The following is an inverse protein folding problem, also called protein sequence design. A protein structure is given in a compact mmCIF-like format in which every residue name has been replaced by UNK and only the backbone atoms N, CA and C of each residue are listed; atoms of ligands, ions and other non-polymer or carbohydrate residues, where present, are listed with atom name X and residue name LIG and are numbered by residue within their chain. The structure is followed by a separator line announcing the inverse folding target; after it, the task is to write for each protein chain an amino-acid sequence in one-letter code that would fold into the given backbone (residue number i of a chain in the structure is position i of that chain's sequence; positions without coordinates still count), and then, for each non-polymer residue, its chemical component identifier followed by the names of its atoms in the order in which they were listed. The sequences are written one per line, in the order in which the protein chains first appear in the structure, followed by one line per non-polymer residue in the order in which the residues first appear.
data_IF_069357854356
#
_entry.id   IF_069357854356
#
_cell.length_a   1.000
_cell.length_b   1.000
_cell.length_c   1.000
_cell.angle_alpha   90.00
_cell.angle_beta   90.00
_cell.angle_gamma   90.00
#
_symmetry.space_group_name_H-M   'P 1'
#
loop_
_entity.id
_entity.type
_entity.pdbx_description
1 polymer ?
#
# COMPACT_ATOMS: atom_id res chain seq x y z
N UNK A 1 61.24 -28.11 -9.02
CA UNK A 1 60.56 -29.14 -9.13
C UNK A 1 59.51 -29.23 -8.55
N UNK A 2 59.63 -28.67 -7.17
CA UNK A 2 59.24 -28.42 -5.80
C UNK A 2 58.15 -27.41 -5.81
N UNK A 3 58.22 -26.47 -6.76
CA UNK A 3 56.58 -25.37 -6.54
C UNK A 3 55.51 -25.49 -7.75
N UNK A 4 55.94 -26.19 -8.44
CA UNK A 4 54.92 -26.80 -9.65
C UNK A 4 53.87 -27.61 -9.41
N UNK A 5 54.25 -28.06 -8.63
CA UNK A 5 53.29 -29.61 -7.98
C UNK A 5 52.45 -28.30 -6.87
N UNK A 6 53.18 -27.48 -6.34
CA UNK A 6 52.20 -26.70 -5.08
C UNK A 6 51.21 -25.89 -5.65
N UNK A 7 51.43 -25.85 -6.97
CA UNK A 7 50.60 -24.62 -7.37
C UNK A 7 49.41 -25.27 -8.49
N UNK A 8 49.76 -26.14 -8.68
CA UNK A 8 48.90 -27.53 -9.63
C UNK A 8 47.94 -28.03 -8.94
N UNK A 9 48.28 -28.74 -7.36
CA UNK A 9 47.48 -28.65 -6.49
C UNK A 9 46.39 -27.68 -5.55
N UNK A 10 46.96 -26.46 -5.38
CA UNK A 10 46.48 -25.27 -5.33
C UNK A 10 45.23 -25.28 -6.22
N UNK A 11 45.19 -24.87 -7.62
CA UNK A 11 44.29 -24.61 -9.04
C UNK A 11 43.50 -26.02 -8.83
N UNK A 12 44.04 -26.95 -8.50
CA UNK A 12 43.10 -28.20 -8.29
C UNK A 12 41.87 -27.83 -6.99
N UNK A 13 42.04 -27.76 -6.53
CA UNK A 13 41.64 -27.34 -4.86
C UNK A 13 40.26 -26.39 -5.06
N UNK A 14 41.04 -25.39 -6.27
CA UNK A 14 39.70 -23.80 -5.98
C UNK A 14 38.73 -24.96 -7.26
N UNK A 15 39.43 -25.29 -8.07
CA UNK A 15 38.40 -25.80 -9.81
C UNK A 15 37.62 -26.89 -8.95
N UNK A 16 37.49 -27.73 -7.42
CA UNK A 16 36.78 -28.77 -6.79
C UNK A 16 35.76 -27.45 -5.50
N UNK A 17 36.36 -26.84 -5.32
CA UNK A 17 35.96 -25.70 -4.37
C UNK A 17 34.55 -25.42 -5.15
N UNK A 18 35.05 -24.76 -6.37
CA UNK A 18 33.89 -24.12 -7.29
C UNK A 18 33.24 -25.28 -7.94
N UNK A 19 33.53 -25.94 -8.69
CA UNK A 19 32.80 -26.87 -8.77
C UNK A 19 32.09 -27.59 -7.95
N UNK A 20 32.17 -28.10 -6.25
CA UNK A 20 31.58 -28.30 -5.63
C UNK A 20 29.99 -26.86 -5.11
N UNK A 21 30.50 -26.05 -5.06
CA UNK A 21 29.94 -24.21 -4.77
C UNK A 21 28.83 -24.74 -6.19
N UNK A 22 29.54 -24.45 -6.94
CA UNK A 22 28.49 -24.77 -8.66
C UNK A 22 27.25 -26.12 -8.53
N UNK A 23 27.75 -27.03 -7.78
CA UNK A 23 27.15 -28.41 -7.86
C UNK A 23 25.87 -28.12 -6.68
N UNK A 24 26.58 -27.92 -5.47
CA UNK A 24 25.29 -27.51 -4.18
C UNK A 24 24.34 -26.51 -4.96
N UNK A 25 24.91 -25.17 -6.11
CA UNK A 25 23.44 -24.24 -6.21
C UNK A 25 23.08 -25.02 -7.01
N UNK A 26 23.48 -25.67 -8.17
CA UNK A 26 22.41 -26.56 -8.82
C UNK A 26 21.33 -27.52 -8.28
N UNK A 27 22.13 -28.05 -7.46
CA UNK A 27 21.01 -29.30 -6.98
C UNK A 27 20.67 -28.84 -5.78
N UNK A 28 20.70 -27.37 -5.15
CA UNK A 28 20.06 -26.60 -3.99
C UNK A 28 19.08 -26.00 -5.31
N UNK A 29 17.84 -26.25 -5.84
CA UNK A 29 16.88 -26.00 -5.98
C UNK A 29 16.17 -25.52 -5.10
N UNK A 30 16.26 -23.83 -4.60
CA UNK A 30 15.35 -23.81 -3.49
C UNK A 30 13.97 -23.81 -3.62
N UNK A 31 13.89 -24.63 -2.81
CA UNK A 31 12.29 -25.66 -2.50
C UNK A 31 11.90 -24.14 -2.70
N UNK A 32 10.44 -24.02 -3.08
CA UNK A 32 9.46 -22.41 -3.38
C UNK A 32 8.98 -22.42 -1.88
N UNK A 33 9.54 -21.63 -1.26
CA UNK A 33 9.15 -21.42 0.32
C UNK A 33 8.04 -20.54 0.21
N UNK A 34 6.79 -21.54 0.17
CA UNK A 34 5.37 -20.51 0.35
C UNK A 34 5.69 -19.63 1.83
N UNK A 35 4.87 -18.58 1.82
CA UNK A 35 5.04 -17.80 3.51
C UNK A 35 3.24 -18.76 3.88
N UNK A 36 3.70 -19.17 5.29
CA UNK A 36 2.73 -20.44 6.05
C UNK A 36 1.20 -19.11 5.65
N UNK A 37 0.27 -19.78 5.65
CA UNK A 37 -1.25 -19.41 5.80
C UNK A 37 -1.41 -18.81 7.26
N UNK A 38 -1.82 -18.07 7.77
CA UNK A 38 -1.61 -17.25 9.34
C UNK A 38 -3.45 -18.14 9.64
N UNK A 39 -3.84 -18.97 10.16
CA UNK A 39 -5.20 -19.08 10.33
C UNK A 39 -4.89 -18.18 11.71
N UNK A 40 -6.04 -17.81 12.34
CA UNK A 40 -6.09 -16.79 13.55
C UNK A 40 -7.53 -16.57 13.99
N UNK A 41 -7.97 -16.45 15.11
CA UNK A 41 -9.17 -15.87 15.80
C UNK A 41 -9.02 -14.56 16.26
N UNK A 42 -9.18 -13.15 15.70
CA UNK A 42 -9.41 -11.99 15.86
C UNK A 42 -10.13 -11.34 16.46
N UNK A 43 -11.70 -12.07 16.93
CA UNK A 43 -12.68 -11.63 17.42
C UNK A 43 -12.41 -11.99 19.12
N UNK A 44 -13.28 -11.28 19.94
CA UNK A 44 -13.26 -11.15 21.52
C UNK A 44 -13.18 -12.88 21.57
N UNK A 45 -12.38 -12.87 23.14
CA UNK A 45 -12.26 -14.62 23.46
C UNK A 45 -11.85 -15.40 22.71
N UNK A 46 -12.23 -16.54 22.91
CA UNK A 46 -11.91 -17.77 22.42
C UNK A 46 -12.55 -18.16 21.18
N UNK A 47 -12.11 -18.93 20.04
CA UNK A 47 -12.68 -19.47 18.97
C UNK A 47 -13.61 -20.28 19.24
N UNK A 48 -15.13 -20.14 18.61
CA UNK A 48 -16.18 -20.91 18.79
C UNK A 48 -15.98 -22.02 18.35
N UNK A 49 -16.64 -23.33 18.75
CA UNK A 49 -16.11 -24.59 18.19
C UNK A 49 -17.44 -24.91 17.06
N UNK A 50 -18.22 -24.23 17.11
CA UNK A 50 -18.94 -24.01 15.47
C UNK A 50 -18.35 -23.49 14.26
N UNK A 51 -18.72 -24.03 13.06
CA UNK A 51 -18.13 -23.37 11.67
C UNK A 51 -18.70 -21.88 12.23
N UNK A 52 -17.81 -21.02 11.42
CA UNK A 52 -17.80 -19.36 11.52
C UNK A 52 -19.03 -18.97 10.26
N UNK A 53 -19.93 -18.41 10.76
CA UNK A 53 -20.87 -17.74 9.73
C UNK A 53 -20.03 -17.09 8.70
N UNK A 54 -20.48 -17.96 7.46
CA UNK A 54 -20.18 -17.32 5.73
C UNK A 54 -20.89 -16.55 5.06
N UNK A 55 -21.88 -15.95 5.35
CA UNK A 55 -22.55 -14.86 5.12
C UNK A 55 -22.21 -13.38 4.30
N UNK A 56 -22.22 -13.37 3.71
CA UNK A 56 -21.92 -11.90 2.98
C UNK A 56 -23.52 -10.83 3.20
N UNK A 57 -23.22 -9.55 3.19
CA UNK A 57 -24.69 -8.89 4.02
C UNK A 57 -24.19 -7.50 3.04
N UNK A 58 -25.08 -6.69 2.08
CA UNK A 58 -24.81 -5.73 1.88
C UNK A 58 -24.59 -4.77 2.93
N UNK A 59 -23.99 -3.61 2.79
CA UNK A 59 -23.55 -2.26 3.61
C UNK A 59 -23.83 -1.08 3.02
N UNK A 60 -24.30 -0.17 3.91
CA UNK A 60 -24.08 1.16 3.32
C UNK A 60 -23.67 2.53 4.54
N UNK A 61 -22.83 2.93 3.88
CA UNK A 61 -22.42 3.93 4.93
C UNK A 61 -23.32 5.14 5.69
N UNK A 62 -23.32 5.17 6.68
CA UNK A 62 -24.63 6.22 7.00
C UNK A 62 -23.87 6.63 8.65
N UNK A 63 -24.88 8.08 8.83
CA UNK A 63 -24.28 8.20 10.01
C UNK A 63 -25.47 9.34 10.99
N UNK A 64 -25.70 9.12 11.71
CA UNK A 64 -26.86 9.86 12.48
C UNK A 64 -26.56 11.38 12.79
N UNK A 65 -27.78 11.87 12.94
CA UNK A 65 -27.61 13.51 13.22
C UNK A 65 -26.58 13.97 14.38
N UNK A 66 -26.59 12.89 15.63
CA UNK A 66 -25.96 12.91 16.78
C UNK A 66 -24.44 12.95 16.79
N UNK A 67 -24.04 12.26 15.69
CA UNK A 67 -22.76 11.86 15.56
C UNK A 67 -22.15 12.89 14.58
N UNK A 68 -22.68 13.68 13.90
CA UNK A 68 -22.53 15.12 13.10
C UNK A 68 -22.83 16.12 13.96
N UNK A 69 -23.86 16.17 14.68
CA UNK A 69 -23.62 17.51 15.77
C UNK A 69 -22.85 17.56 17.06
N UNK A 70 -22.14 16.44 17.29
CA UNK A 70 -21.19 16.08 17.86
C UNK A 70 -19.87 16.68 17.36
N UNK A 71 -19.51 16.66 15.78
CA UNK A 71 -18.43 16.86 15.16
C UNK A 71 -18.59 18.68 15.15
N UNK A 72 -19.65 18.91 14.67
CA UNK A 72 -19.68 20.35 14.13
C UNK A 72 -19.45 21.30 15.94
N UNK A 73 -19.89 20.83 16.74
CA UNK A 73 -19.89 21.69 18.33
C UNK A 73 -18.39 21.36 18.53
N UNK A 74 -17.56 20.10 18.15
CA UNK A 74 -16.17 20.12 18.26
C UNK A 74 -14.84 21.08 18.04
N UNK A 75 -15.50 21.13 16.04
CA UNK A 75 -15.00 21.82 15.42
C UNK A 75 -15.31 23.82 15.80
N UNK A 76 -16.35 24.01 16.33
CA UNK A 76 -16.48 25.19 16.84
C UNK A 76 -15.83 25.98 18.46
N UNK A 77 -15.45 24.46 18.88
CA UNK A 77 -14.92 24.75 19.80
C UNK A 77 -13.21 24.68 20.01
N UNK A 78 -13.21 24.40 18.53
CA UNK A 78 -11.22 24.63 18.45
C UNK A 78 -10.71 25.35 19.09
N UNK A 79 -9.36 24.88 19.47
CA UNK A 79 -7.95 25.60 19.80
C UNK A 79 -7.27 25.66 19.02
N UNK A 80 -6.75 26.95 18.37
CA UNK A 80 -5.39 27.00 17.44
C UNK A 80 -4.53 27.87 18.16
N UNK A 81 -3.14 27.06 17.59
CA UNK A 81 -1.92 27.78 17.70
C UNK A 81 -1.33 28.78 17.24
N UNK A 82 -0.74 29.75 16.91
CA UNK A 82 -0.46 30.34 15.44
C UNK A 82 0.99 29.97 15.10
N UNK A 83 1.23 29.95 13.79
CA UNK A 83 2.28 29.29 13.12
C UNK A 83 3.61 30.24 13.83
N UNK A 84 4.81 29.58 13.51
CA UNK A 84 5.61 30.39 13.32
C UNK A 84 5.37 30.92 12.48
N UNK A 85 6.31 32.53 12.15
CA UNK A 85 6.38 33.23 10.61
C UNK A 85 7.08 32.66 9.75
N UNK A 86 6.67 32.24 8.42
CA UNK A 86 7.34 32.05 7.49
C UNK A 86 7.96 29.99 7.33
N UNK A 87 7.05 29.90 8.38
CA UNK A 87 7.02 28.15 8.77
C UNK A 87 6.60 27.38 7.58
N UNK A 88 5.73 27.75 6.80
CA UNK A 88 4.72 27.18 5.69
C UNK A 88 4.51 25.77 6.31
N UNK A 89 4.71 24.42 5.76
CA UNK A 89 4.36 23.36 6.17
C UNK A 89 5.34 22.33 7.06
N UNK A 90 6.87 23.40 7.02
CA UNK A 90 7.72 22.76 7.51
C UNK A 90 8.16 22.12 9.00
N UNK A 91 6.90 22.82 9.62
CA UNK A 91 6.57 22.38 11.01
C UNK A 91 5.11 20.98 11.02
N UNK A 92 5.02 20.95 10.17
CA UNK A 92 3.83 20.24 10.17
C UNK A 92 2.62 21.15 9.45
N UNK A 93 1.54 20.72 9.53
CA UNK A 93 0.20 21.27 8.82
C UNK A 93 0.11 22.87 9.70
N UNK A 94 0.26 23.90 8.61
CA UNK A 94 0.21 25.32 9.11
C UNK A 94 -1.56 25.78 9.82
N UNK A 95 -1.49 25.81 10.75
CA UNK A 95 -2.48 26.22 11.44
C UNK A 95 -3.45 27.58 11.15
N UNK A 96 -2.96 28.64 10.21
CA UNK A 96 -3.41 29.58 9.41
C UNK A 96 -4.11 28.84 8.41
N UNK A 97 -3.41 28.03 7.25
CA UNK A 97 -4.63 27.49 6.62
C UNK A 97 -5.65 26.67 7.02
N UNK A 98 -4.88 25.58 8.07
CA UNK A 98 -6.20 24.56 8.95
C UNK A 98 -7.48 25.27 9.19
N UNK A 99 -7.40 26.42 9.69
CA UNK A 99 -8.36 27.38 10.04
C UNK A 99 -9.11 27.29 8.83
N UNK A 100 -8.88 27.37 7.70
CA UNK A 100 -9.75 27.78 6.19
C UNK A 100 -10.28 26.28 5.87
N UNK A 101 -9.67 25.53 6.17
CA UNK A 101 -10.63 23.73 5.99
C UNK A 101 -11.15 23.73 6.80
N UNK A 102 -10.74 23.81 8.47
CA UNK A 102 -11.69 23.48 9.49
C UNK A 102 -13.31 24.75 9.07
N UNK A 103 -12.72 25.57 8.67
CA UNK A 103 -14.15 26.89 8.00
C UNK A 103 -14.59 26.41 6.66
N UNK A 104 -14.15 25.85 5.71
CA UNK A 104 -15.10 25.27 4.61
C UNK A 104 -15.29 23.73 5.34
N UNK A 105 -14.77 22.71 5.93
CA UNK A 105 -15.60 21.76 7.00
C UNK A 105 -17.07 21.84 7.38
N UNK A 106 -16.79 22.77 8.15
CA UNK A 106 -18.09 23.42 8.89
C UNK A 106 -19.33 24.06 8.25
N UNK A 107 -18.60 24.84 7.04
CA UNK A 107 -19.74 25.81 6.22
C UNK A 107 -20.23 25.63 5.16
N UNK A 108 -19.49 24.43 3.92
CA UNK A 108 -19.40 24.09 2.62
C UNK A 108 -19.33 22.38 2.62
N UNK A 109 -18.74 21.65 3.41
CA UNK A 109 -18.53 20.46 2.87
C UNK A 109 -19.76 19.60 3.42
N UNK A 110 -20.54 19.30 2.66
CA UNK A 110 -21.71 18.25 2.79
C UNK A 110 -21.43 17.18 2.57
N UNK A 111 -21.34 16.34 4.01
CA UNK A 111 -21.06 15.39 4.64
C UNK A 111 -22.25 14.35 4.05
N UNK A 112 -23.70 14.78 3.65
CA UNK A 112 -25.30 13.93 2.77
C UNK A 112 -24.29 13.43 1.67
N UNK A 113 -23.95 14.55 0.88
CA UNK A 113 -23.42 14.39 -0.07
C UNK A 113 -22.51 13.33 -0.73
N UNK A 114 -21.45 13.20 0.36
CA UNK A 114 -20.40 12.29 0.29
C UNK A 114 -20.65 11.33 0.97
N UNK A 115 -22.00 10.93 1.71
CA UNK A 115 -22.34 9.69 2.24
C UNK A 115 -22.79 8.91 0.58
N UNK A 116 -23.63 9.66 -0.36
CA UNK A 116 -24.27 9.35 -1.55
C UNK A 116 -23.19 8.75 -2.66
N UNK A 117 -21.95 10.03 -2.57
CA UNK A 117 -21.13 9.33 -3.19
C UNK A 117 -20.22 7.95 -2.93
N UNK A 118 -20.05 7.84 -1.36
CA UNK A 118 -19.47 6.53 -0.93
C UNK A 118 -20.48 5.37 -1.57
N UNK A 119 -21.71 5.27 -1.12
CA UNK A 119 -22.83 4.43 -1.30
C UNK A 119 -23.04 4.45 -2.80
N UNK A 120 -23.14 5.33 -4.01
CA UNK A 120 -22.42 4.76 -5.59
C UNK A 120 -21.78 3.34 -5.56
N UNK A 121 -21.10 3.01 -4.95
CA UNK A 121 -21.01 1.41 -5.01
C UNK A 121 -21.44 0.58 -4.35
N UNK A 122 -21.62 -0.98 -4.55
CA UNK A 122 -21.94 -1.89 -3.66
C UNK A 122 -21.26 -2.24 -2.63
N UNK A 123 -21.56 -1.72 -1.45
CA UNK A 123 -20.55 -2.63 -0.10
C UNK A 123 -21.18 -3.28 0.67
N UNK A 124 -20.24 -4.09 0.97
CA UNK A 124 -20.80 -5.33 2.14
C UNK A 124 -19.78 -5.56 2.78
N UNK A 125 -20.32 -6.39 3.87
CA UNK A 125 -19.58 -6.92 4.87
C UNK A 125 -19.56 -8.61 5.25
N UNK A 126 -18.68 -9.14 5.71
CA UNK A 126 -18.77 -10.72 5.67
C UNK A 126 -17.69 -10.95 7.09
N UNK A 127 -17.96 -11.96 8.09
CA UNK A 127 -17.31 -12.54 9.42
C UNK A 127 -15.54 -13.18 8.51
N UNK A 128 -14.94 -12.90 8.43
CA UNK A 128 -13.89 -13.81 8.89
C UNK A 128 -12.78 -13.82 10.31
N UNK A 129 -12.77 -15.00 10.22
CA UNK A 129 -11.40 -15.03 11.27
C UNK A 129 -11.78 -14.34 12.64
N UNK A 130 -13.68 -14.29 12.40
CA UNK A 130 -13.26 -13.46 14.17
C UNK A 130 -14.12 -12.17 13.80
N UNK A 131 -13.83 -11.45 12.67
CA UNK A 131 -14.55 -10.15 12.88
C UNK A 131 -14.84 -9.64 11.36
N UNK A 132 -15.92 -8.54 11.20
CA UNK A 132 -16.26 -8.20 10.38
C UNK A 132 -15.47 -7.30 9.30
N UNK A 133 -15.47 -7.63 7.67
CA UNK A 133 -14.41 -7.42 7.12
C UNK A 133 -15.15 -6.57 6.19
N UNK A 134 -15.04 -5.29 5.95
CA UNK A 134 -15.86 -4.07 5.10
C UNK A 134 -14.94 -4.54 3.62
N UNK A 135 -15.99 -4.27 2.55
CA UNK A 135 -15.35 -3.97 1.33
C UNK A 135 -16.24 -3.41 0.25
N UNK A 136 -15.64 -3.02 -1.03
CA UNK A 136 -16.76 -2.55 -1.85
C UNK A 136 -16.21 -3.57 -3.21
N UNK A 137 -17.54 -3.66 -3.65
CA UNK A 137 -17.14 -4.74 -4.58
C UNK A 137 -18.07 -4.28 -5.86
N UNK A 138 -17.20 -3.98 -7.15
CA UNK A 138 -18.02 -3.15 -7.95
C UNK A 138 -17.56 -4.36 -9.58
N UNK A 139 -18.75 -4.49 -9.85
CA UNK A 139 -18.84 -5.96 -11.63
C UNK A 139 -18.94 -4.74 -12.53
N UNK A 140 -18.30 -5.13 -13.59
CA UNK A 140 -18.32 -4.15 -14.80
C UNK A 140 -19.69 -4.17 -15.32
N UNK A 141 -20.34 -3.12 -15.84
CA UNK A 141 -21.62 -2.65 -16.05
C UNK A 141 -22.45 -3.08 -17.66
N UNK A 142 -21.03 -3.95 -18.47
CA UNK A 142 -21.00 -4.36 -19.60
C UNK A 142 -19.74 -5.36 -19.53
N UNK A 143 -19.80 -6.74 -20.42
CA UNK A 143 -18.40 -7.11 -20.78
C UNK A 143 -18.78 -7.39 -22.32
N UNK A 144 -17.99 -7.11 -23.03
CA UNK A 144 -17.35 -7.80 -24.51
C UNK A 144 -18.05 -9.29 -24.39
N UNK A 145 -18.78 -9.94 -25.63
CA UNK A 145 -19.31 -10.99 -25.74
C UNK A 145 -17.97 -12.09 -25.71
N UNK A 146 -18.14 -12.86 -25.00
CA UNK A 146 -17.13 -14.08 -24.98
C UNK A 146 -16.00 -13.71 -24.38
N UNK A 147 -16.00 -12.72 -23.47
CA UNK A 147 -14.99 -11.89 -22.59
C UNK A 147 -15.49 -11.88 -20.70
N UNK A 148 -14.70 -12.53 -19.68
CA UNK A 148 -15.28 -12.63 -18.77
C UNK A 148 -14.50 -11.77 -17.76
N UNK A 149 -14.85 -11.19 -16.76
CA UNK A 149 -14.30 -9.91 -15.87
C UNK A 149 -12.85 -10.69 -14.98
N UNK A 150 -11.80 -9.91 -14.83
CA UNK A 150 -10.93 -10.18 -14.35
C UNK A 150 -11.09 -9.70 -12.86
N UNK A 151 -10.66 -10.64 -11.68
CA UNK A 151 -10.87 -10.21 -10.37
C UNK A 151 -9.46 -9.49 -10.03
N UNK A 152 -9.80 -8.02 -9.34
CA UNK A 152 -8.64 -7.32 -8.79
C UNK A 152 -8.59 -6.86 -7.70
N UNK A 153 -8.09 -7.59 -6.56
CA UNK A 153 -8.28 -6.77 -5.08
C UNK A 153 -7.26 -5.56 -5.42
N UNK A 154 -7.82 -4.63 -4.84
CA UNK A 154 -7.28 -3.31 -4.85
C UNK A 154 -6.79 -3.05 -2.81
N UNK A 155 -5.56 -3.13 -2.35
CA UNK A 155 -5.87 -2.84 -0.96
C UNK A 155 -4.75 -1.44 -0.81
N UNK A 156 -5.39 -0.93 -0.22
CA UNK A 156 -5.30 0.89 0.63
C UNK A 156 -4.53 0.86 1.32
N UNK A 157 -3.90 2.13 1.88
CA UNK A 157 -2.65 2.15 3.01
C UNK A 157 -3.30 3.03 3.97
N UNK A 158 -2.35 3.80 5.13
CA UNK A 158 -2.33 4.67 5.82
C UNK A 158 -1.84 6.44 5.44
N UNK A 159 -2.15 7.44 5.88
CA UNK A 159 -4.10 7.43 6.08
C UNK A 159 -4.39 7.44 5.20
N UNK A 160 -4.48 6.57 4.13
CA UNK A 160 -5.67 6.63 3.02
C UNK A 160 -7.29 5.68 3.39
N UNK A 161 -7.65 5.36 2.82
CA UNK A 161 -8.85 4.68 2.82
C UNK A 161 -9.16 4.07 1.51
N UNK A 162 -10.02 2.66 1.66
CA UNK A 162 -10.80 2.15 0.20
C UNK A 162 -11.03 3.16 -0.76
N UNK A 163 -11.78 4.51 -0.02
CA UNK A 163 -12.06 5.84 -0.83
C UNK A 163 -11.10 6.16 -2.00
N UNK A 164 -9.91 5.84 -1.49
CA UNK A 164 -8.90 5.87 -2.74
C UNK A 164 -8.90 5.93 -3.76
N UNK A 165 -9.69 4.73 -4.35
CA UNK A 165 -9.92 3.72 -5.21
C UNK A 165 -11.29 4.38 -6.16
N UNK A 166 -12.20 5.29 -5.71
CA UNK A 166 -13.54 5.71 -6.11
C UNK A 166 -13.17 6.83 -7.54
N UNK A 167 -12.19 6.99 -7.90
CA UNK A 167 -11.92 7.57 -9.57
C UNK A 167 -11.51 6.63 -9.84
N UNK A 168 -10.45 6.05 -9.28
CA UNK A 168 -9.99 4.68 -10.82
C UNK A 168 -10.64 3.05 -11.28
N UNK A 169 -11.53 2.85 -10.36
CA UNK A 169 -12.84 1.94 -10.28
C UNK A 169 -13.47 2.17 -11.94
N UNK A 170 -14.02 3.16 -12.12
CA UNK A 170 -14.81 3.25 -13.75
C UNK A 170 -14.09 2.79 -14.48
N UNK A 171 -12.65 3.14 -14.41
CA UNK A 171 -11.45 3.40 -15.59
C UNK A 171 -11.08 1.95 -15.84
N UNK A 172 -10.99 0.36 -14.25
CA UNK A 172 -10.77 -0.53 -14.77
C UNK A 172 -12.30 -1.45 -14.64
N UNK A 173 -13.27 -1.29 -14.47
CA UNK A 173 -14.22 -1.59 -14.73
C UNK A 173 -15.59 -1.71 -16.06
N UNK A 174 -14.83 -0.31 -16.49
CA UNK A 174 -15.84 0.36 -17.95
C UNK A 174 -14.77 1.06 -18.57
N UNK A 175 -13.60 0.28 -18.76
CA UNK A 175 -12.43 0.73 -19.41
C UNK A 175 -12.84 1.76 -21.01
N UNK A 176 -13.81 1.30 -21.72
CA UNK A 176 -13.82 1.53 -23.37
C UNK A 176 -14.95 3.12 -23.10
N UNK A 177 -16.11 3.02 -21.80
CA UNK A 177 -16.62 4.50 -21.81
C UNK A 177 -15.14 5.61 -21.06
N UNK A 178 -14.64 5.12 -20.75
CA UNK A 178 -13.30 5.85 -20.49
C UNK A 178 -12.09 6.28 -21.20
N UNK A 179 -11.88 5.93 -22.43
CA UNK A 179 -11.17 5.84 -23.90
C UNK A 179 -9.97 5.00 -23.02
N UNK A 180 -9.78 3.93 -22.55
CA UNK A 180 -8.86 2.92 -22.36
C UNK A 180 -9.30 1.80 -23.13
N UNK A 181 -7.92 0.93 -23.47
CA UNK A 181 -8.54 -0.40 -23.72
C UNK A 181 -9.27 -1.45 -23.21
N UNK A 182 -10.69 -1.47 -24.04
CA UNK A 182 -10.81 -2.59 -23.49
C UNK A 182 -10.41 -4.41 -23.21
N UNK A 183 -9.51 -4.80 -23.79
CA UNK A 183 -8.82 -6.20 -23.91
C UNK A 183 -8.78 -6.85 -22.84
N UNK A 184 -8.37 -5.66 -21.25
CA UNK A 184 -8.92 -6.35 -20.01
C UNK A 184 -9.95 -5.70 -19.28
N UNK A 185 -11.30 -6.26 -18.79
CA UNK A 185 -12.02 -5.54 -18.11
C UNK A 185 -12.21 -6.22 -16.96
N UNK A 186 -12.28 -5.18 -15.75
CA UNK A 186 -11.80 -5.86 -13.94
C UNK A 186 -13.28 -6.29 -13.28
N UNK A 187 -13.35 -6.61 -12.31
CA UNK A 187 -14.07 -7.12 -11.16
C UNK A 187 -13.64 -6.65 -10.12
N UNK A 188 -14.01 -5.75 -9.22
CA UNK A 188 -13.20 -4.71 -8.69
C UNK A 188 -13.19 -5.13 -7.35
N UNK A 189 -12.03 -5.67 -6.22
CA UNK A 189 -12.91 -5.53 -4.90
C UNK A 189 -11.84 -4.71 -3.92
N UNK A 190 -12.33 -3.81 -3.44
CA UNK A 190 -11.39 -2.83 -2.10
C UNK A 190 -11.75 -2.72 -1.14
N UNK A 191 -11.12 -3.77 -0.25
CA UNK A 191 -11.46 -3.89 1.50
C UNK A 191 -11.08 -3.06 2.45
N UNK A 192 -11.49 -2.69 3.22
CA UNK A 192 -11.04 -2.15 4.14
C UNK A 192 -10.41 -2.69 5.22
N UNK A 193 -8.80 -2.10 4.87
CA UNK A 193 -7.58 -2.95 6.02
C UNK A 193 -8.34 -3.71 7.42
N UNK A 194 -8.25 -4.22 8.38
CA UNK A 194 -8.62 -4.32 9.65
C UNK A 194 -8.35 -3.71 10.61
N UNK A 195 -9.38 -2.68 11.03
CA UNK A 195 -8.85 -2.16 12.25
C UNK A 195 -8.92 -0.23 11.25
N UNK A 196 -9.01 0.00 10.16
CA UNK A 196 -9.49 0.57 9.04
C UNK A 196 -10.55 1.19 8.82
N UNK A 197 -11.26 2.15 8.11
CA UNK A 197 -12.76 2.48 7.72
C UNK A 197 -13.90 1.81 8.53
N UNK A 198 -14.57 0.49 7.97
CA UNK A 198 -15.29 0.36 8.35
C UNK A 198 -15.27 -1.15 8.56
N UNK A 199 -14.17 -1.69 8.57
CA UNK A 199 -13.79 -2.92 9.19
C UNK A 199 -13.28 -3.59 10.27
N UNK A 200 -13.46 -4.58 11.15
CA UNK A 200 -14.15 -4.39 12.49
C UNK A 200 -12.10 -4.29 13.09
N UNK A 201 -11.79 -3.70 14.14
CA UNK A 201 -10.67 -3.69 14.46
C UNK A 201 -10.19 -5.18 14.81
N UNK A 202 -8.81 -5.91 15.03
CA UNK A 202 -8.37 -7.26 16.13
C UNK A 202 -8.75 -7.05 17.37
N UNK A 203 -8.85 -7.65 17.75
CA UNK A 203 -9.62 -7.44 19.31
C UNK A 203 -8.44 -8.26 19.71
N UNK A 204 -7.05 -8.80 19.25
CA UNK A 204 -5.83 -9.54 20.06
C UNK A 204 -4.64 -8.58 19.39
N UNK A 205 -3.90 -9.63 20.02
CA UNK A 205 -2.19 -8.72 19.61
C UNK A 205 -1.58 -9.56 18.48
N UNK A 206 -0.54 -8.96 17.85
CA UNK A 206 -0.44 -10.05 16.65
C UNK A 206 -0.76 -9.81 15.23
N UNK A 207 -2.21 -8.72 15.06
CA UNK A 207 -2.42 -8.35 13.84
C UNK A 207 -1.26 -7.79 13.04
N UNK A 208 -0.85 -8.58 12.16
CA UNK A 208 0.23 -7.78 11.31
C UNK A 208 -0.14 -7.96 9.60
N UNK A 209 0.40 -7.16 8.75
CA UNK A 209 0.60 -7.32 7.19
C UNK A 209 0.04 -9.18 6.58
N UNK A 210 0.84 -10.11 7.42
CA UNK A 210 0.77 -11.28 7.25
C UNK A 210 -0.92 -11.80 7.53
N UNK A 211 -0.83 -11.49 8.40
CA UNK A 211 -2.74 -11.64 9.35
C UNK A 211 -3.27 -11.14 7.81
N UNK A 212 -3.49 -9.89 7.89
CA UNK A 212 -4.71 -9.11 6.14
C UNK A 212 -4.36 -9.85 5.40
N UNK A 213 -2.56 -10.11 4.89
CA UNK A 213 -2.92 -10.98 3.19
C UNK A 213 -3.84 -12.14 4.06
N UNK A 214 -4.04 -13.11 5.30
CA UNK A 214 -4.81 -14.20 5.43
C UNK A 214 -6.10 -13.62 5.19
N UNK A 215 -6.19 -12.68 6.11
CA UNK A 215 -7.93 -12.16 5.68
C UNK A 215 -8.20 -11.83 4.36
N UNK A 216 -7.99 -11.38 3.53
CA UNK A 216 -8.25 -10.95 2.40
C UNK A 216 -7.78 -12.04 1.08
N UNK A 217 -7.12 -13.23 1.65
CA UNK A 217 -7.14 -14.60 0.41
C UNK A 217 -8.33 -14.88 1.28
N UNK A 218 -8.67 -15.30 2.49
CA UNK A 218 -10.10 -15.77 2.64
C UNK A 218 -11.31 -14.92 1.73
N UNK A 219 -11.22 -13.59 1.85
CA UNK A 219 -11.80 -12.83 1.11
C UNK A 219 -12.43 -13.57 -0.11
N UNK A 220 -11.83 -13.57 -0.74
CA UNK A 220 -11.76 -13.71 -2.36
C UNK A 220 -11.60 -14.93 -2.56
N UNK A 221 -11.73 -16.28 -1.63
CA UNK A 221 -12.69 -17.19 -2.20
C UNK A 221 -13.61 -17.51 -1.44
N UNK A 222 -13.97 -16.70 -0.51
CA UNK A 222 -16.11 -16.72 -0.40
C UNK A 222 -15.98 -16.00 -1.35
N UNK A 223 -15.88 -14.55 -1.94
CA UNK A 223 -16.01 -14.26 -3.16
C UNK A 223 -16.04 -15.23 -4.38
N UNK A 224 -16.09 -16.09 -4.63
CA UNK A 224 -15.28 -17.65 -5.08
C UNK A 224 -14.37 -16.91 -6.62
N UNK A 225 -13.12 -16.24 -6.22
CA UNK A 225 -12.40 -16.11 -7.16
C UNK A 225 -11.08 -17.04 -6.48
N UNK A 226 -11.19 -18.13 -7.54
CA UNK A 226 -9.47 -18.90 -7.46
C UNK A 226 -8.48 -18.46 -7.59
N UNK A 227 -8.34 -18.01 -8.80
CA UNK A 227 -8.04 -16.73 -9.30
C UNK A 227 -7.83 -15.30 -9.47
N UNK A 228 -6.90 -14.19 -9.02
CA UNK A 228 -7.34 -12.78 -9.34
C UNK A 228 -5.95 -12.34 -9.05
N UNK A 229 -5.99 -11.06 -9.52
CA UNK A 229 -4.90 -9.80 -9.75
C UNK A 229 -4.94 -9.67 -8.29
N UNK A 230 -3.99 -8.61 -7.67
CA UNK A 230 -3.73 -8.01 -7.03
C UNK A 230 -3.02 -6.33 -6.98
N UNK A 231 -3.72 -5.31 -6.42
CA UNK A 231 -2.75 -4.16 -6.48
C UNK A 231 -2.86 -3.21 -4.95
N UNK A 232 -1.61 -2.77 -4.84
CA UNK A 232 -1.75 -2.22 -3.62
C UNK A 232 -0.06 -1.02 -3.53
N UNK A 233 -0.39 -0.09 -2.86
CA UNK A 233 0.68 1.20 -2.26
C UNK A 233 0.44 0.80 -0.97
N UNK A 234 1.73 1.74 -0.20
CA UNK A 234 1.57 1.59 1.14
C UNK A 234 1.41 0.21 2.16
N UNK A 235 0.64 -0.08 2.86
CA UNK A 235 0.44 -1.04 3.50
C UNK A 235 -0.60 -1.68 2.48
N UNK A 236 -1.05 -1.52 1.62
CA UNK A 236 -1.31 -2.10 0.53
C UNK A 236 -0.57 -3.44 -0.17
N UNK A 237 0.75 -2.42 -0.16
CA UNK A 237 2.14 -3.26 -0.89
C UNK A 237 2.81 -4.27 -0.18
N UNK A 238 2.71 -4.32 1.05
CA UNK A 238 3.26 -5.03 1.89
C UNK A 238 1.89 -6.56 1.97
N UNK A 239 0.69 -6.18 2.16
CA UNK A 239 -0.42 -7.04 2.04
C UNK A 239 -0.48 -8.30 1.23
N UNK A 240 -0.86 -6.89 -0.08
CA UNK A 240 -0.29 -7.69 -1.19
C UNK A 240 1.03 -8.76 -2.13
N UNK A 241 2.04 -8.28 -1.46
CA UNK A 241 3.26 -9.30 -1.35
C UNK A 241 3.14 -10.02 -0.47
N UNK A 242 2.32 -9.84 0.48
CA UNK A 242 2.21 -11.67 1.47
C UNK A 242 1.42 -12.10 0.85
N UNK A 243 0.38 -11.82 0.36
CA UNK A 243 -0.34 -12.46 -0.33
C UNK A 243 -0.07 -13.53 -1.63
N UNK A 244 0.23 -12.91 -2.40
CA UNK A 244 1.51 -13.44 -3.75
C UNK A 244 2.78 -14.33 -3.01
N UNK A 245 3.16 -14.37 -2.12
CA UNK A 245 3.78 -15.13 -0.97
C UNK A 245 3.01 -16.35 -0.31
N UNK A 246 2.00 -16.41 0.32
CA UNK A 246 0.82 -17.38 0.86
C UNK A 246 0.28 -17.51 -0.55
N UNK A 247 -0.14 -17.61 -1.31
CA UNK A 247 -0.80 -18.11 -2.29
C UNK A 247 -0.29 -17.95 -3.79
N UNK A 248 1.13 -18.29 -4.19
CA UNK A 248 1.27 -18.07 -5.42
C UNK A 248 1.23 -18.56 -6.54
N UNK A 249 -0.17 -19.81 -6.33
CA UNK A 249 -0.88 -20.35 -7.45
C UNK A 249 -2.47 -19.85 -7.56
N UNK A 250 -2.45 -18.57 -7.01
CA UNK A 250 -3.76 -17.96 -6.94
C UNK A 250 -3.74 -16.62 -7.43
N UNK A 251 -2.80 -16.02 -6.93
CA UNK A 251 -2.46 -14.53 -7.49
C UNK A 251 -1.95 -14.60 -8.95
N UNK A 252 -2.69 -14.65 -9.66
CA UNK A 252 -2.13 -14.23 -11.11
C UNK A 252 -0.61 -13.30 -11.68
N UNK A 253 -1.09 -12.09 -10.77
CA UNK A 253 -0.16 -11.04 -10.79
C UNK A 253 -0.53 -9.99 -10.07
N UNK A 254 0.82 -9.48 -9.74
CA UNK A 254 1.01 -8.63 -8.61
C UNK A 254 1.36 -7.13 -8.95
N UNK A 255 0.55 -6.50 -9.01
CA UNK A 255 0.84 -4.89 -9.33
C UNK A 255 1.15 -3.94 -8.19
N UNK A 256 2.26 -2.75 -8.35
CA UNK A 256 2.31 -2.19 -7.25
C UNK A 256 2.40 -0.98 -7.46
N UNK A 257 2.34 0.54 -6.80
CA UNK A 257 2.96 1.81 -6.79
C UNK A 257 3.51 1.84 -6.06
N UNK A 258 4.15 1.23 -5.01
CA UNK A 258 5.18 1.12 -3.68
C UNK A 258 5.42 0.04 -3.42
N UNK A 259 7.18 -0.14 -3.56
CA UNK A 259 8.02 -1.29 -3.39
C UNK A 259 9.43 -1.07 -2.12
N UNK A 260 9.68 -1.50 -1.11
CA UNK A 260 10.27 -1.42 -0.34
C UNK A 260 11.12 -2.76 -0.27
N UNK A 261 12.93 -2.83 -0.46
CA UNK A 261 13.05 -3.80 -0.30
C UNK A 261 14.37 -3.40 1.03
N UNK A 262 13.92 -4.52 2.02
CA UNK A 262 14.47 -4.29 3.52
C UNK A 262 15.56 -5.09 3.94
N UNK A 263 15.81 -6.20 2.70
CA UNK A 263 17.35 -6.37 3.02
C UNK A 263 18.43 -6.06 2.36
N UNK A 264 18.78 -5.50 2.86
CA UNK A 264 20.36 -4.60 2.57
C UNK A 264 21.59 -5.52 2.70
N UNK A 265 21.90 -6.19 1.70
CA UNK A 265 23.21 -7.02 2.08
C UNK A 265 24.44 -5.93 1.11
N UNK A 266 25.81 -6.82 1.36
CA UNK A 266 26.99 -5.75 0.80
C UNK A 266 26.78 -4.86 -0.62
N UNK A 267 26.10 -5.38 -1.44
CA UNK A 267 26.06 -5.16 -2.91
C UNK A 267 25.18 -4.16 -2.89
N UNK A 268 24.28 -3.59 -2.12
CA UNK A 268 23.19 -2.61 -1.75
C UNK A 268 24.10 -1.17 -1.27
N UNK A 269 25.17 -1.50 -0.38
CA UNK A 269 26.25 -0.79 -0.14
C UNK A 269 26.86 -0.23 -0.78
N UNK A 270 27.12 -1.18 -1.62
CA UNK A 270 28.45 -0.54 -2.93
C UNK A 270 27.26 -0.13 -3.85
N UNK A 271 26.58 -0.02 -3.92
CA UNK A 271 25.40 0.82 -4.82
C UNK A 271 25.00 2.08 -4.71
N UNK A 272 24.90 2.28 -3.19
CA UNK A 272 25.07 3.34 -2.35
C UNK A 272 25.75 4.48 -2.43
N UNK A 273 26.96 3.47 -2.13
CA UNK A 273 28.41 4.83 -2.31
C UNK A 273 28.47 5.23 -3.62
N UNK A 274 28.79 3.85 -4.72
CA UNK A 274 29.31 4.11 -6.68
C UNK A 274 28.15 3.94 -7.11
N UNK A 275 27.12 4.09 -6.85
CA UNK A 275 25.76 3.83 -8.09
C UNK A 275 26.03 5.37 -8.50
N UNK A 276 26.34 6.56 -7.83
CA UNK A 276 25.99 8.07 -8.33
C UNK A 276 27.54 8.13 -9.63
N UNK A 277 28.72 7.19 -9.23
CA UNK A 277 29.50 7.85 -10.58
C UNK A 277 30.21 6.07 -11.46
N UNK A 278 29.26 4.86 -11.13
CA UNK A 278 28.93 3.94 -11.69
C UNK A 278 27.40 2.89 -11.76
N UNK A 279 26.40 3.97 -12.50
CA UNK A 279 25.05 3.39 -12.14
C UNK A 279 25.12 2.65 -13.15
N UNK A 280 25.47 1.88 -14.39
CA UNK A 280 25.32 1.06 -15.25
C UNK A 280 25.09 -0.45 -13.87
N UNK A 281 26.75 -0.28 -13.49
CA UNK A 281 27.30 -1.20 -12.65
C UNK A 281 26.37 -1.64 -11.71
N UNK A 282 25.35 -1.39 -11.45
CA UNK A 282 24.21 -1.43 -10.01
C UNK A 282 22.68 -1.90 -11.04
N UNK A 283 22.91 -1.63 -12.09
CA UNK A 283 21.52 -1.62 -12.92
C UNK A 283 20.39 -0.24 -12.89
N UNK A 284 21.40 0.81 -12.39
CA UNK A 284 20.60 1.91 -12.12
C UNK A 284 20.88 2.95 -13.43
N UNK A 285 19.22 3.15 -13.64
CA UNK A 285 18.82 4.04 -14.48
C UNK A 285 18.96 5.46 -14.28
N UNK A 286 19.21 6.25 -15.44
CA UNK A 286 19.69 7.82 -15.15
C UNK A 286 18.61 8.19 -13.88
N UNK A 287 17.06 8.36 -13.99
CA UNK A 287 16.41 8.40 -13.11
C UNK A 287 16.31 7.73 -11.84
N UNK A 288 16.64 6.42 -11.94
CA UNK A 288 17.11 6.05 -10.02
C UNK A 288 18.17 7.06 -9.36
N UNK A 289 19.37 7.37 -10.92
CA UNK A 289 20.09 8.26 -9.95
C UNK A 289 19.97 9.93 -9.70
N UNK A 290 18.84 10.27 -10.23
CA UNK A 290 18.42 11.57 -10.09
C UNK A 290 17.86 11.73 -8.93
N UNK A 291 16.80 10.24 -8.24
CA UNK A 291 16.01 10.25 -7.40
C UNK A 291 16.11 9.95 -6.14
N UNK A 292 17.51 9.24 -6.24
CA UNK A 292 18.51 8.37 -4.91
C UNK A 292 20.04 9.44 -4.18
N UNK A 293 20.14 10.56 -5.39
CA UNK A 293 21.51 11.18 -4.92
C UNK A 293 21.12 12.58 -4.82
N UNK A 294 21.83 12.50 -4.24
CA UNK A 294 22.90 12.33 -3.12
C UNK A 294 22.07 11.67 -1.91
N UNK A 295 22.39 10.68 -1.57
CA UNK A 295 21.94 9.50 -0.59
C UNK A 295 21.78 9.84 0.37
N UNK A 296 22.79 10.58 1.37
CA UNK A 296 22.51 10.66 2.62
C UNK A 296 21.51 12.12 2.68
N UNK A 297 21.53 13.19 1.86
CA UNK A 297 19.85 13.92 1.85
C UNK A 297 18.80 12.99 1.41
N UNK A 298 18.69 12.28 0.20
CA UNK A 298 17.74 12.23 -0.36
C UNK A 298 17.14 10.96 0.14
N UNK A 299 17.80 9.85 0.76
CA UNK A 299 17.28 8.69 1.11
C UNK A 299 17.47 8.90 2.81
N UNK A 300 18.24 8.87 3.64
CA UNK A 300 18.41 9.08 4.82
C UNK A 300 18.04 9.98 5.31
N UNK A 301 18.51 11.48 5.50
CA UNK A 301 17.96 12.38 6.23
C UNK A 301 16.74 12.69 5.97
N UNK A 302 15.97 12.23 4.51
CA UNK A 302 14.51 12.43 4.04
C UNK A 302 13.35 11.80 4.98
N UNK A 303 13.85 10.41 5.40
CA UNK A 303 13.54 9.40 6.40
C UNK A 303 13.47 9.69 7.63
N UNK A 304 14.64 10.27 7.88
CA UNK A 304 14.26 10.87 9.81
C UNK A 304 13.58 11.93 9.83
N UNK A 305 13.39 13.02 8.94
CA UNK A 305 12.54 14.03 8.99
C UNK A 305 11.14 13.63 9.18
N UNK A 306 10.79 12.59 7.89
CA UNK A 306 9.05 12.20 7.61
C UNK A 306 9.11 11.01 8.35
N UNK A 307 9.51 10.23 9.24
CA UNK A 307 9.19 9.39 9.89
C UNK A 307 8.79 9.35 11.51
N UNK A 308 8.38 10.48 11.75
CA UNK A 308 8.47 10.68 13.21
C UNK A 308 7.01 9.51 13.45
N UNK A 309 5.48 10.28 13.06
CA UNK A 309 4.18 9.97 12.34
C UNK A 309 4.84 8.22 12.89
N UNK A 310 5.55 7.37 12.00
CA UNK A 310 5.78 5.81 11.60
C UNK A 310 6.13 5.41 13.74
N UNK A 311 6.98 6.15 13.68
CA UNK A 311 7.92 6.03 15.09
C UNK A 311 7.21 6.02 16.29
N UNK A 312 6.29 7.01 16.63
CA UNK A 312 4.99 6.79 17.54
C UNK A 312 3.85 5.65 17.52
N UNK A 313 3.56 5.83 16.29
CA UNK A 313 2.38 4.66 15.83
C UNK A 313 2.87 3.24 16.17
N UNK A 314 4.69 2.90 15.49
CA UNK A 314 4.70 1.61 15.77
C UNK A 314 5.21 1.82 17.37
N UNK A 315 5.43 2.41 18.79
CA UNK A 315 5.72 2.64 19.68
C UNK A 315 4.51 2.46 20.47
N UNK A 316 3.83 4.03 20.57
CA UNK A 316 2.65 4.17 21.45
C UNK A 316 1.31 4.35 20.32
N UNK A 317 0.67 3.73 20.24
CA UNK A 317 -0.49 3.71 19.05
C UNK A 317 -1.63 4.78 20.00
N UNK A 318 -2.13 3.70 20.69
CA UNK A 318 -3.16 3.95 21.81
C UNK A 318 -3.30 5.68 22.58
N UNK A 319 -1.77 5.70 22.74
CA UNK A 319 -1.24 7.48 23.67
C UNK A 319 -1.75 8.36 22.17
N UNK A 320 -1.29 8.49 21.11
CA UNK A 320 -1.52 9.45 20.38
C UNK A 320 -2.66 9.16 19.68
N UNK A 321 -2.95 8.30 19.68
CA UNK A 321 -4.47 7.90 18.94
C UNK A 321 -5.43 8.55 19.75
N UNK A 322 -5.23 8.61 20.98
CA UNK A 322 -6.81 9.20 21.99
C UNK A 322 -6.75 10.96 22.04
N UNK A 323 -5.85 11.90 21.39
CA UNK A 323 -5.76 13.22 20.96
C UNK A 323 -6.85 12.89 19.36
N UNK A 324 -5.83 12.31 18.29
CA UNK A 324 -6.66 12.26 17.35
C UNK A 324 -8.12 11.76 17.28
N UNK A 325 -8.48 10.72 17.93
CA UNK A 325 -9.75 10.50 18.37
C UNK A 325 -10.90 11.08 18.40
N UNK A 326 -10.47 11.88 19.76
CA UNK A 326 -11.15 12.90 20.44
C UNK A 326 -11.00 14.59 19.50
N UNK A 327 -10.34 14.97 19.32
CA UNK A 327 -10.18 16.05 18.26
C UNK A 327 -10.35 16.11 16.50
N UNK A 328 -11.66 16.55 16.54
CA UNK A 328 -11.91 16.38 14.77
C UNK A 328 -10.71 17.21 13.95
N UNK A 329 -10.31 18.51 14.80
CA UNK A 329 -8.99 19.24 14.05
C UNK A 329 -8.07 18.61 14.45
N UNK A 330 -6.99 17.95 15.12
CA UNK A 330 -6.35 17.31 15.34
C UNK A 330 -6.08 16.18 14.67
N UNK A 331 -7.08 15.59 14.39
CA UNK A 331 -6.95 14.40 13.50
C UNK A 331 -7.41 14.59 11.72
N UNK A 332 -7.39 15.83 11.42
CA UNK A 332 -7.65 16.28 10.01
C UNK A 332 -6.01 17.31 9.62
N UNK A 333 -5.39 17.77 11.11
CA UNK A 333 -4.36 18.52 10.43
C UNK A 333 -3.14 16.92 10.68
N UNK A 334 -3.25 15.77 11.54
CA UNK A 334 -2.35 14.80 11.35
C UNK A 334 -2.96 14.17 10.03
N UNK A 335 -3.33 14.19 9.32
CA UNK A 335 -3.95 13.10 7.98
C UNK A 335 -3.36 14.17 6.62
N UNK A 336 -3.88 15.09 7.36
CA UNK A 336 -3.45 16.19 5.63
C UNK A 336 -2.10 16.46 5.33
N UNK A 337 -1.66 16.49 7.00
CA UNK A 337 0.28 16.88 6.18
C UNK A 337 0.83 15.61 5.40
N UNK A 338 0.07 14.69 5.49
CA UNK A 338 0.55 13.16 4.42
C UNK A 338 0.28 13.78 3.27
N UNK A 339 -1.17 14.25 3.09
CA UNK A 339 -2.05 14.15 1.84
C UNK A 339 -1.05 15.76 0.90
N UNK A 340 -0.10 16.23 1.39
CA UNK A 340 0.81 17.53 1.43
C UNK A 340 1.86 16.80 1.16
N UNK A 341 2.65 16.22 2.32
CA UNK A 341 4.21 16.01 1.94
C UNK A 341 4.51 15.05 0.99
N UNK A 342 3.26 13.63 0.87
CA UNK A 342 3.23 12.95 0.03
C UNK A 342 3.41 12.68 -1.09
N UNK A 343 2.27 13.80 -1.58
CA UNK A 343 2.15 14.27 -3.40
C UNK A 343 3.14 14.86 -3.63
N UNK A 344 3.73 15.65 -3.12
CA UNK A 344 4.76 16.52 -3.52
C UNK A 344 5.65 17.17 -2.20
N UNK A 345 6.86 16.36 -2.03
CA UNK A 345 8.02 17.50 -1.20
C UNK A 345 7.93 18.52 -0.53
N UNK A 346 7.90 18.80 -1.88
CA UNK A 346 7.91 20.77 -2.03
C UNK A 346 6.59 21.36 -1.55
N UNK A 347 5.97 20.62 -1.46
CA UNK A 347 4.68 21.60 -0.80
C UNK A 347 4.69 22.14 0.46
N UNK A 348 5.60 21.35 1.13
CA UNK A 348 6.50 21.81 2.47
C UNK A 348 6.60 23.19 2.88
N UNK A 349 7.00 24.12 1.22
CA UNK A 349 7.51 24.90 1.45
C UNK A 349 6.36 25.85 0.99
N UNK A 350 5.19 25.88 0.84
CA UNK A 350 3.76 26.05 0.88
C UNK A 350 2.96 26.42 1.97
N UNK A 351 2.21 27.82 2.13
CA UNK A 351 1.73 28.13 3.08
C UNK A 351 0.57 27.23 3.34
N UNK A 352 -0.11 26.84 2.28
CA UNK A 352 -1.39 26.27 1.95
C UNK A 352 -1.06 24.48 2.25
N UNK A 353 0.30 24.33 2.00
CA UNK A 353 0.52 22.84 1.96
C UNK A 353 0.48 21.94 0.09
N UNK A 354 -0.26 22.71 -0.30
CA UNK A 354 -0.66 22.45 -1.41
C UNK A 354 -1.70 21.42 -1.46
N UNK A 355 -2.40 21.48 -0.81
CA UNK A 355 -3.25 20.57 -0.68
C UNK A 355 -4.51 20.53 -1.68
N UNK A 356 -4.26 21.33 -2.16
CA UNK A 356 -5.79 21.69 -3.47
C UNK A 356 -5.17 21.68 -4.42
N UNK A 357 -4.06 21.41 -4.89
CA UNK A 357 -3.15 21.42 -6.07
C UNK A 357 -3.73 20.01 -6.57
N UNK A 358 -3.62 18.79 -6.39
CA UNK A 358 -3.85 17.61 -6.85
C UNK A 358 -5.49 17.09 -5.84
N UNK A 359 -5.89 17.73 -5.01
CA UNK A 359 -7.05 17.29 -4.58
C UNK A 359 -8.37 18.26 -4.04
N UNK A 360 -8.92 17.98 -4.39
CA UNK A 360 -10.24 18.87 -3.63
C UNK A 360 -10.73 19.16 -2.66
N UNK A 361 -11.29 19.79 -1.60
CA UNK A 361 -11.43 19.41 0.18
C UNK A 361 -12.22 18.51 0.34
N UNK A 362 -12.90 18.33 -0.46
CA UNK A 362 -14.17 17.61 -0.51
C UNK A 362 -13.59 15.90 -0.64
N UNK A 363 -12.72 15.57 -0.99
CA UNK A 363 -12.00 14.45 -1.46
C UNK A 363 -11.46 14.10 0.42
N UNK A 364 -10.59 15.07 0.40
CA UNK A 364 -9.66 15.45 1.90
C UNK A 364 -10.32 15.04 2.86
N UNK A 365 -11.65 15.68 3.05
CA UNK A 365 -12.68 16.03 4.26
C UNK A 365 -13.66 14.59 4.23
N UNK A 366 -13.67 14.00 3.10
CA UNK A 366 -14.28 12.23 2.69
C UNK A 366 -13.42 11.42 3.03
N UNK A 367 -12.08 11.29 3.07
CA UNK A 367 -11.30 10.57 3.59
C UNK A 367 -11.12 10.53 5.03
N UNK A 368 -10.88 12.01 5.63
CA UNK A 368 -10.54 12.32 7.07
C UNK A 368 -12.51 11.81 7.75
N UNK A 369 -13.17 12.11 7.00
CA UNK A 369 -14.65 11.62 7.91
C UNK A 369 -14.83 10.22 8.09
N UNK A 370 -14.33 9.36 6.87
CA UNK A 370 -14.33 8.04 7.35
C UNK A 370 -13.34 7.25 8.15
N UNK A 371 -12.38 7.81 8.68
CA UNK A 371 -11.78 7.94 9.96
C UNK A 371 -12.29 8.29 11.29
N UNK A 372 -12.95 9.45 11.14
CA UNK A 372 -13.98 10.22 12.32
C UNK A 372 -15.03 9.76 12.94
N UNK A 373 -15.95 8.96 12.02
CA UNK A 373 -17.05 8.47 11.84
C UNK A 373 -16.74 7.01 12.11
N UNK A 374 -16.19 6.33 11.79
CA UNK A 374 -15.18 4.58 12.47
C UNK A 374 -14.90 4.96 13.67
N UNK A 375 -14.48 6.05 14.09
CA UNK A 375 -13.52 6.15 15.04
C UNK A 375 -12.40 5.01 15.23
N UNK A 376 -11.76 4.99 13.71
CA UNK A 376 -10.70 3.91 13.47
C UNK A 376 -9.37 4.75 13.75
N UNK A 377 -8.73 5.48 13.90
CA UNK A 377 -7.22 6.05 14.01
C UNK A 377 -6.88 5.42 14.89
N UNK A 378 -7.73 4.80 16.46
CA UNK A 378 -6.43 4.43 17.35
C UNK A 378 -5.90 2.86 16.30
N UNK A 379 -7.14 2.31 16.12
CA UNK A 379 -6.99 0.84 15.26
C UNK A 379 -5.55 0.37 14.26
N UNK A 380 -5.72 1.97 13.48
CA UNK A 380 -5.33 1.78 12.38
C UNK A 380 -3.57 2.09 12.79
N UNK A 381 -3.46 2.74 13.21
CA UNK A 381 -2.25 3.09 14.41
C UNK A 381 -1.57 2.04 14.87
N UNK A 382 -2.53 1.06 15.64
CA UNK A 382 -2.16 -0.03 16.27
C UNK A 382 -1.31 -1.44 14.77
N UNK A 383 -1.75 -1.33 13.53
CA UNK A 383 -1.05 -1.81 12.29
C UNK A 383 0.78 -1.51 12.71
N UNK A 384 0.76 -0.20 12.67
CA UNK A 384 2.20 0.02 12.95
C UNK A 384 3.19 -0.85 13.56
N UNK A 385 2.38 -1.00 15.24
CA UNK A 385 2.53 -1.22 16.09
C UNK A 385 2.74 -2.74 15.65
N UNK A 386 2.41 -3.52 15.74
CA UNK A 386 2.76 -5.16 15.02
C UNK A 386 3.18 -5.11 13.81
N UNK A 387 3.35 -4.58 12.91
CA UNK A 387 4.06 -4.62 11.95
C UNK A 387 5.48 -3.81 12.25
N UNK A 388 5.96 -3.14 12.96
CA UNK A 388 7.23 -2.89 13.30
C UNK A 388 7.87 -3.19 14.87
N UNK A 389 7.30 -3.72 15.16
CA UNK A 389 7.67 -3.71 17.12
C UNK A 389 8.95 -5.02 16.82
N UNK A 390 9.05 -5.57 16.14
CA UNK A 390 10.07 -6.76 16.30
C UNK A 390 11.37 -6.35 15.52
N UNK A 391 11.51 -4.81 14.52
CA UNK A 391 12.13 -4.20 13.91
C UNK A 391 12.07 -4.49 12.44
N UNK A 392 12.35 -3.96 11.37
CA UNK A 392 12.90 -4.12 10.26
C UNK A 392 13.47 -5.00 9.64
N UNK A 393 13.60 -6.05 8.48
CA UNK A 393 14.14 -7.21 7.84
C UNK A 393 14.00 -8.18 9.31
N UNK A 394 13.50 -8.07 10.02
CA UNK A 394 13.50 -9.55 10.80
C UNK A 394 12.88 -10.57 10.66
N UNK A 395 11.96 -10.33 10.06
CA UNK A 395 10.92 -11.03 10.00
C UNK A 395 10.77 -12.16 8.74
N UNK A 396 10.39 -13.14 8.70
CA UNK A 396 10.20 -13.82 7.25
C UNK A 396 10.09 -13.81 6.45
N UNK A 397 8.69 -13.15 6.29
CA UNK A 397 8.17 -13.02 4.61
C UNK A 397 8.81 -11.46 4.77
N UNK A 398 9.58 -10.69 4.80
CA UNK A 398 10.67 -9.65 4.69
C UNK A 398 12.05 -10.40 3.63
N UNK A 399 12.61 -11.84 3.88
CA UNK A 399 13.40 -12.76 3.59
C UNK A 399 12.81 -13.29 2.46
N UNK A 400 11.80 -13.32 2.39
CA UNK A 400 11.34 -14.37 1.49
C UNK A 400 10.94 -13.79 -0.11
N UNK A 401 11.51 -14.68 -1.53
CA UNK A 401 10.59 -13.83 -2.96
C UNK A 401 9.37 -14.06 -2.86
N UNK A 402 9.18 -13.09 -4.29
CA UNK A 402 7.60 -13.05 -4.78
C UNK A 402 8.40 -13.65 -6.18
N UNK A 403 7.54 -14.87 -6.91
CA UNK A 403 7.36 -15.34 -7.94
C UNK A 403 6.57 -14.99 -9.06
N UNK A 404 4.99 -14.59 -8.27
CA UNK A 404 4.08 -14.66 -8.83
C UNK A 404 4.64 -13.10 -10.04
N UNK A 405 3.94 -12.85 -11.45
CA UNK A 405 4.61 -11.94 -12.28
C UNK A 405 4.18 -10.51 -11.85
N UNK A 406 5.30 -9.65 -11.52
CA UNK A 406 4.74 -8.76 -10.92
C UNK A 406 5.24 -7.28 -11.90
N UNK A 407 4.17 -6.45 -11.60
CA UNK A 407 4.27 -5.24 -12.07
C UNK A 407 4.51 -3.92 -11.24
N UNK A 408 5.54 -3.08 -11.47
CA UNK A 408 6.01 -1.48 -10.72
C UNK A 408 5.75 -0.49 -11.33
N UNK A 409 4.46 0.63 -10.48
CA UNK A 409 4.36 1.62 -10.96
C UNK A 409 5.23 2.78 -10.32
N UNK A 410 6.56 3.11 -10.93
CA UNK A 410 7.42 3.93 -10.17
C UNK A 410 6.97 5.96 -10.01
N UNK A 411 6.03 6.26 -9.07
CA UNK A 411 5.47 7.36 -9.06
C UNK A 411 6.75 8.12 -8.59
N UNK A 412 7.27 9.75 -9.52
CA UNK A 412 8.25 10.18 -9.04
C UNK A 412 8.08 10.96 -7.48
N UNK A 413 7.19 11.74 -7.10
CA UNK A 413 7.26 12.03 -5.96
C UNK A 413 6.79 11.15 -4.40
N UNK A 414 6.81 9.23 -4.71
CA UNK A 414 6.69 8.49 -3.45
C UNK A 414 7.91 8.63 -2.42
N UNK A 415 7.01 8.32 -1.16
CA UNK A 415 7.95 8.37 -0.18
C UNK A 415 9.48 7.79 -0.01
N UNK A 416 9.35 6.93 -0.92
CA UNK A 416 10.60 6.18 -1.08
C UNK A 416 11.39 5.85 -2.52
N UNK A 417 11.95 5.73 -2.92
CA UNK A 417 12.32 5.18 -4.67
C UNK A 417 13.13 4.35 -4.47
N UNK A 418 12.85 2.94 -4.95
CA UNK A 418 13.60 1.75 -5.12
C UNK A 418 13.76 1.71 -6.60
N UNK A 419 15.27 1.58 -6.68
CA UNK A 419 15.42 0.82 -8.87
C UNK A 419 14.75 -0.76 -8.60
N UNK A 420 14.72 -0.36 -9.47
CA UNK A 420 14.02 -2.12 -10.45
C UNK A 420 15.73 -3.04 -9.90
N UNK A 421 16.67 -2.96 -10.04
CA UNK A 421 17.39 -3.59 -9.43
C UNK A 421 17.85 -3.85 -7.90
N UNK A 422 17.48 -3.11 -7.46
CA UNK A 422 16.70 -3.22 -5.91
C UNK A 422 15.86 -4.44 -5.78
N UNK A 423 14.38 -3.73 -6.76
CA UNK A 423 13.32 -4.76 -6.23
C UNK A 423 13.39 -6.05 -6.94
N UNK A 424 14.35 -6.34 -7.61
CA UNK A 424 14.76 -7.74 -8.52
C UNK A 424 15.11 -8.75 -7.00
N UNK A 425 15.80 -8.13 -6.37
CA UNK A 425 16.13 -9.15 -4.98
C UNK A 425 14.73 -9.85 -4.35
N UNK A 426 13.68 -8.91 -4.13
CA UNK A 426 12.02 -9.58 -3.60
C UNK A 426 11.62 -10.01 -4.90
N UNK A 427 11.26 -9.39 -6.07
CA UNK A 427 10.34 -9.48 -7.12
C UNK A 427 11.01 -10.28 -7.85
N UNK A 428 11.14 -11.51 -7.92
CA UNK A 428 12.17 -12.64 -9.11
C UNK A 428 11.65 -12.09 -10.45
N UNK A 429 10.16 -12.07 -10.34
CA UNK A 429 9.51 -12.41 -12.26
C UNK A 429 8.78 -10.58 -12.19
N UNK A 430 9.56 -9.54 -12.31
CA UNK A 430 9.31 -8.33 -12.64
C UNK A 430 9.03 -8.56 -14.18
N UNK A 431 7.62 -8.39 -14.89
CA UNK A 431 7.08 -8.06 -15.96
C UNK A 431 6.88 -7.33 -16.32
N UNK A 432 6.58 -5.57 -15.55
CA UNK A 432 6.55 -4.53 -15.55
C UNK A 432 7.07 -3.47 -15.06
N UNK A 433 8.31 -2.23 -15.00
CA UNK A 433 8.64 -1.89 -14.25
C UNK A 433 8.44 0.04 -15.02
N UNK A 434 7.64 1.63 -14.82
CA UNK A 434 7.41 2.28 -15.41
C UNK A 434 8.10 3.16 -14.73
N UNK A 435 8.76 4.07 -14.96
CA UNK A 435 8.74 5.24 -14.06
C UNK A 435 7.24 5.97 -14.59
N UNK A 436 6.63 6.52 -13.42
CA UNK A 436 5.55 7.77 -13.65
C UNK A 436 5.91 8.92 -14.09
N UNK A 437 4.76 9.70 -15.22
CA UNK A 437 5.48 11.29 -15.65
C UNK A 437 5.73 12.30 -14.63
N UNK A 438 4.37 11.88 -13.46
CA UNK A 438 4.16 12.49 -12.70
C UNK A 438 3.27 11.67 -11.38
N UNK A 439 2.49 12.59 -10.10
CA UNK A 439 2.22 11.57 -8.72
C UNK A 439 3.30 11.47 -7.97
N UNK A 440 2.53 11.23 -6.95
CA UNK A 440 3.00 10.93 -5.74
C UNK A 440 2.67 9.93 -4.87
N UNK A 441 2.18 9.61 -3.61
CA UNK A 441 2.02 8.07 -3.21
C UNK A 441 1.01 7.67 -3.27
N UNK A 442 -0.44 8.82 -3.57
CA UNK A 442 -1.91 8.51 -3.53
C UNK A 442 -1.90 8.33 -4.89
N UNK A 443 -1.52 7.31 -5.38
CA UNK A 443 -1.55 7.33 -7.25
C UNK A 443 -3.20 6.86 -7.59
N UNK A 444 -3.75 6.19 -6.86
CA UNK A 444 -4.85 6.13 -7.25
C UNK A 444 -5.97 7.66 -6.99
N UNK A 445 -6.06 8.61 -6.73
CA UNK A 445 -6.36 9.30 -5.85
C UNK A 445 -5.75 10.28 -6.85
N UNK A 446 -4.74 10.51 -7.17
CA UNK A 446 -3.55 11.37 -7.30
C UNK A 446 -4.05 11.65 -9.25
N UNK A 447 -3.50 10.45 -9.63
CA UNK A 447 -2.89 10.18 -11.35
C UNK A 447 -4.24 9.00 -11.27
N UNK A 448 -5.70 8.24 -11.10
CA UNK A 448 -5.96 7.53 -11.47
C UNK A 448 -5.60 7.11 -12.85
N UNK A 449 -5.84 7.95 -13.94
CA UNK A 449 -6.06 7.10 -15.19
C UNK A 449 -4.46 6.93 -15.57
N UNK A 450 -3.68 7.75 -14.94
CA UNK A 450 -1.92 6.39 -15.30
C UNK A 450 -2.17 5.51 -14.58
N UNK A 451 -2.64 5.18 -13.48
CA UNK A 451 -2.63 4.16 -12.91
C UNK A 451 -3.22 3.13 -13.34
N UNK A 452 -4.56 3.10 -13.91
CA UNK A 452 -5.40 2.71 -14.83
C UNK A 452 -4.59 1.80 -15.68
N UNK A 453 -4.01 2.63 -16.46
CA UNK A 453 -3.22 2.42 -17.83
C UNK A 453 -2.01 1.53 -17.67
N UNK A 454 -1.46 1.85 -16.47
CA UNK A 454 -0.11 0.83 -15.91
C UNK A 454 -0.83 -0.67 -15.72
N UNK A 455 -1.94 -1.09 -14.60
CA UNK A 455 -2.57 -1.92 -14.66
C UNK A 455 -3.03 -2.90 -15.79
N UNK A 456 -3.90 -1.92 -16.69
CA UNK A 456 -4.03 -2.52 -17.79
C UNK A 456 -2.51 -2.95 -18.73
N UNK A 457 -1.56 -2.36 -19.00
CA UNK A 457 -0.38 -2.89 -19.68
C UNK A 457 0.19 -3.54 -19.01
N UNK A 458 0.30 -3.85 -17.44
CA UNK A 458 0.78 -5.27 -16.80
C UNK A 458 -0.01 -6.36 -17.10
N UNK A 459 -1.43 -6.33 -17.26
CA UNK A 459 -2.22 -7.53 -17.09
C UNK A 459 -1.70 -7.74 -18.23
N UNK A 460 -1.60 -7.36 -19.64
CA UNK A 460 -1.90 -7.61 -20.88
C UNK A 460 -0.74 -8.35 -21.00
N UNK A 461 0.46 -8.16 -20.69
CA UNK A 461 2.07 -8.88 -20.31
C UNK A 461 1.85 -10.03 -19.85
N UNK A 462 1.19 -10.08 -18.47
CA UNK A 462 1.05 -11.16 -18.11
C UNK A 462 -0.12 -12.27 -18.67
N UNK A 463 -1.01 -11.22 -18.80
CA UNK A 463 -1.85 -13.05 -19.81
C UNK A 463 -1.49 -13.31 -21.11
N UNK A 464 -0.34 -13.06 -21.87
CA UNK A 464 0.46 -12.95 -23.04
C UNK A 464 1.27 -13.97 -22.42
N UNK A 465 1.86 -13.95 -21.43
CA UNK A 465 2.99 -14.99 -21.26
C UNK A 465 2.73 -16.19 -20.77
N UNK A 466 1.13 -16.20 -20.28
CA UNK A 466 0.41 -17.13 -19.67
C UNK A 466 0.23 -18.09 -20.94
N UNK A 467 -0.64 -17.45 -22.04
CA UNK A 467 -0.47 -18.25 -23.33
C UNK A 467 0.18 -18.61 -24.10
N UNK A 468 1.72 -18.12 -23.63
CA UNK A 468 3.01 -18.82 -24.39
C UNK A 468 3.17 -20.38 -23.78
N UNK A 469 3.28 -19.66 -22.48
CA UNK A 469 3.67 -21.39 -21.80
C UNK A 469 2.53 -22.29 -21.74
N UNK A 470 1.07 -22.22 -21.76
CA UNK A 470 0.25 -23.42 -22.74
C UNK A 470 0.30 -24.03 -23.49
N UNK A 471 1.29 -23.21 -24.73
CA UNK A 471 1.56 -23.81 -25.61
C UNK A 471 2.72 -24.49 -26.05
#
# INVERSE_FOLDING_TARGET
QFCSSLAGIMLLEIFLALGGVLIYFFLSKKKEEKLPFKEGWWGRGQKPDTEEDTTIWPFKVETTEEELSDLFRRLDQARFTEPLEDSCFLYGTNSVYLRKVISYWKNQFNWKKQVEVLNKYPQFKTKIQGIDIHFVHVKPPRLPEGRSAKPLLMVHGWPGSFYEFYRIIPLLTDPASHGLSDEHVFEVICPSIPGYGFSEAPHKKGFNSVSAASIFHELMLRLGFDNFYTQGGDWGWLICTNLAQIAPDRVKGLHLNLASVTNMGFTHLLSILLGRYLPGLFGFQEEDVRRMFPFLKKGLYRILLESGYAHIQATKPDSVGCGLNDSPVGLAAYILEKFSTWTDLEFRNLEDGGLEKKFNLDDLLTNIMIYWVSGCIVSSMRFYKENLQKGIGTQKHERLTVQVPTGIASFPNEVMHTPQAWAQKKYTNIVSFHFMPRGGHFAALEEPELLAEDILQFVGKVEKEQLWRKK
#
